data_IF_870420524131
#
_entry.id   IF_870420524131
#
_cell.length_a   1.000
_cell.length_b   1.000
_cell.length_c   1.000
_cell.angle_alpha   90.00
_cell.angle_beta   90.00
_cell.angle_gamma   90.00
#
_symmetry.space_group_name_H-M   'P 1'
#
loop_
_entity.id
_entity.type
_entity.pdbx_description
1 polymer ?
#
# COMPACT_ATOMS: atom_id res chain seq x y z
N UNK A 1 10.84 7.22 -12.39
CA UNK A 1 10.85 7.99 -10.98
C UNK A 1 10.89 6.85 -9.56
N UNK A 2 10.52 5.82 -9.74
CA UNK A 2 10.61 4.81 -8.11
C UNK A 2 12.49 4.65 -8.48
N UNK A 3 12.82 4.45 -9.49
CA UNK A 3 14.42 3.80 -9.45
C UNK A 3 15.22 5.09 -9.60
N UNK A 4 14.88 6.17 -9.69
CA UNK A 4 15.24 7.63 -9.65
C UNK A 4 15.77 8.19 -8.22
N UNK A 5 14.22 7.69 -7.03
CA UNK A 5 14.47 8.26 -6.14
C UNK A 5 14.35 7.34 -5.21
N UNK A 6 14.35 6.11 -5.06
CA UNK A 6 14.59 4.55 -4.29
C UNK A 6 15.06 5.31 -3.08
N UNK A 7 16.63 5.55 -3.43
CA UNK A 7 17.78 5.82 -2.13
C UNK A 7 16.90 7.39 -1.25
N UNK A 8 16.60 8.11 -1.99
CA UNK A 8 15.67 9.01 -1.30
C UNK A 8 14.88 8.62 -0.01
N UNK A 9 14.09 7.63 0.03
CA UNK A 9 12.73 7.02 0.48
C UNK A 9 13.31 6.33 0.74
N UNK A 10 14.46 5.61 0.77
CA UNK A 10 14.74 4.31 1.91
C UNK A 10 14.62 4.58 3.48
N UNK A 11 14.52 4.08 3.93
CA UNK A 11 13.77 3.86 5.73
C UNK A 11 15.43 4.34 6.31
N UNK A 12 16.28 3.34 5.41
CA UNK A 12 17.96 3.28 6.13
C UNK A 12 18.30 4.60 6.08
N UNK A 13 18.02 5.83 5.42
CA UNK A 13 18.50 7.00 5.62
C UNK A 13 18.03 7.28 7.10
N UNK A 14 17.29 7.24 7.28
CA UNK A 14 16.69 8.10 8.74
C UNK A 14 17.07 7.43 10.28
N UNK A 15 17.06 5.75 10.04
CA UNK A 15 17.44 4.61 10.92
C UNK A 15 18.26 3.96 10.79
N UNK A 16 19.32 4.15 12.41
CA UNK A 16 20.29 2.82 12.33
C UNK A 16 20.40 1.77 12.37
N UNK A 17 18.97 1.49 12.60
CA UNK A 17 19.02 -0.23 12.72
C UNK A 17 17.29 -0.61 12.22
N UNK A 18 17.56 -1.02 11.03
CA UNK A 18 16.11 -1.64 10.32
C UNK A 18 16.43 -3.42 9.99
N UNK A 19 15.15 -4.09 10.37
CA UNK A 19 15.22 -5.46 10.17
C UNK A 19 15.62 -5.95 9.05
N UNK A 20 16.69 -6.65 8.63
CA UNK A 20 16.59 -7.45 7.16
C UNK A 20 16.29 -7.45 6.49
N UNK A 21 15.19 -8.21 6.92
CA UNK A 21 13.77 -8.53 6.02
C UNK A 21 13.03 -7.25 5.64
N UNK A 22 13.42 -6.37 5.86
CA UNK A 22 12.25 -4.98 5.55
C UNK A 22 12.96 -4.09 3.74
N UNK A 23 14.16 -4.89 3.94
CA UNK A 23 14.53 -4.50 2.65
C UNK A 23 13.99 -5.31 1.44
N UNK A 24 13.71 -6.31 1.98
CA UNK A 24 13.22 -7.74 0.77
C UNK A 24 11.72 -7.47 0.53
N UNK A 25 10.94 -6.73 1.94
CA UNK A 25 9.46 -6.70 2.11
C UNK A 25 8.95 -6.00 0.70
N UNK A 26 8.15 -6.79 -0.06
CA UNK A 26 7.14 -6.33 -0.77
C UNK A 26 5.88 -6.47 -0.15
N UNK A 27 4.84 -5.49 -0.34
CA UNK A 27 3.36 -5.54 -0.18
C UNK A 27 2.68 -5.19 -1.27
N UNK A 28 1.64 -6.38 -1.18
CA UNK A 28 0.34 -5.83 -2.57
C UNK A 28 -1.04 -6.00 -1.77
N UNK A 29 -1.73 -5.31 -2.27
CA UNK A 29 -2.98 -4.97 -1.93
C UNK A 29 -3.76 -4.11 -2.88
N UNK A 30 -5.04 -3.62 -3.26
CA UNK A 30 -5.65 -3.31 -4.06
C UNK A 30 -6.73 -2.34 -3.57
N UNK A 31 -7.16 -0.67 -3.94
CA UNK A 31 -8.03 -0.53 -3.84
C UNK A 31 -8.96 0.27 -4.68
N UNK A 32 -10.20 -0.08 -4.23
CA UNK A 32 -11.52 0.48 -5.27
C UNK A 32 -11.66 1.82 -5.10
N UNK A 33 -11.43 2.35 -6.66
CA UNK A 33 -11.73 3.94 -7.22
C UNK A 33 -13.18 3.58 -7.40
N UNK A 34 -14.12 4.04 -6.75
CA UNK A 34 -15.80 4.30 -7.66
C UNK A 34 -15.70 5.47 -8.12
N UNK A 35 -16.60 4.72 -9.41
CA UNK A 35 -17.19 5.53 -10.30
C UNK A 35 -18.45 5.77 -10.16
N UNK A 36 -18.59 7.08 -10.85
CA UNK A 36 -20.01 7.94 -10.64
C UNK A 36 -20.77 6.87 -11.89
N UNK A 37 -21.94 6.84 -11.98
CA UNK A 37 -23.32 6.15 -12.62
C UNK A 37 -23.19 5.96 -14.11
N UNK A 38 -22.78 7.51 -14.58
CA UNK A 38 -22.99 7.59 -15.89
C UNK A 38 -21.15 7.47 -16.52
N UNK A 39 -19.95 7.06 -15.75
CA UNK A 39 -18.90 7.02 -16.22
C UNK A 39 -18.54 5.07 -15.80
N UNK A 40 -19.90 4.46 -16.21
CA UNK A 40 -19.99 2.68 -16.46
C UNK A 40 -19.21 2.35 -17.83
N UNK A 41 -17.90 2.24 -18.00
CA UNK A 41 -17.69 1.62 -19.17
C UNK A 41 -17.21 0.13 -19.35
N UNK A 42 -16.76 -0.63 -20.11
CA UNK A 42 -16.42 -1.90 -20.26
C UNK A 42 -14.94 -1.92 -19.52
N UNK A 43 -15.11 -2.69 -18.20
CA UNK A 43 -14.15 -2.92 -17.16
C UNK A 43 -14.54 -2.33 -16.22
N UNK A 44 -15.40 -1.31 -15.73
CA UNK A 44 -15.74 -1.05 -14.52
C UNK A 44 -16.81 -1.81 -14.09
N UNK A 45 -16.43 -2.98 -13.63
CA UNK A 45 -17.47 -4.06 -12.84
C UNK A 45 -18.09 -3.34 -11.70
N UNK A 46 -19.09 -3.89 -11.57
CA UNK A 46 -20.20 -4.23 -10.30
C UNK A 46 -19.53 -3.84 -9.27
N UNK A 47 -20.08 -3.08 -8.15
CA UNK A 47 -19.48 -2.85 -6.48
C UNK A 47 -19.53 -4.16 -6.09
N UNK A 48 -18.96 -4.48 -5.30
CA UNK A 48 -18.92 -6.40 -5.14
C UNK A 48 -19.71 -6.16 -4.00
N UNK A 49 -20.18 -5.48 -3.57
CA UNK A 49 -20.73 -5.71 -2.05
C UNK A 49 -22.03 -5.38 -2.23
N UNK A 50 -22.66 -4.91 -3.43
CA UNK A 50 -24.36 -4.33 -3.36
C UNK A 50 -24.79 -4.56 -4.68
N UNK A 51 -24.49 -4.85 -5.51
CA UNK A 51 -24.97 -5.58 -6.81
C UNK A 51 -25.42 -4.31 -7.71
N UNK A 52 -25.57 -3.08 -6.94
CA UNK A 52 -25.99 -1.77 -7.64
C UNK A 52 -24.80 -1.50 -8.91
N UNK A 53 -25.30 -1.30 -10.06
CA UNK A 53 -25.05 -0.75 -11.32
C UNK A 53 -23.44 0.21 -10.56
N UNK A 54 -23.04 0.45 -9.67
CA UNK A 54 -21.83 1.70 -9.78
C UNK A 54 -20.69 1.16 -9.94
N UNK A 55 -20.05 0.90 -10.99
CA UNK A 55 -18.95 0.73 -11.76
C UNK A 55 -17.58 1.17 -10.48
N UNK A 56 -16.88 0.41 -10.74
CA UNK A 56 -15.69 0.88 -10.02
C UNK A 56 -14.09 0.40 -10.49
N UNK A 57 -13.55 1.06 -10.76
CA UNK A 57 -11.72 0.83 -11.31
C UNK A 57 -11.07 0.48 -10.10
N UNK A 58 -10.32 -0.68 -9.92
CA UNK A 58 -9.54 -1.58 -8.74
C UNK A 58 -8.03 -1.19 -9.39
N UNK A 59 -7.39 -0.20 -8.11
CA UNK A 59 -6.50 -0.25 -8.68
C UNK A 59 -5.49 -0.95 -7.59
N UNK A 60 -4.41 -1.95 -8.00
CA UNK A 60 -3.25 -2.99 -7.58
C UNK A 60 -2.20 -2.56 -7.37
N UNK A 61 -1.84 -2.10 -6.22
CA UNK A 61 -0.36 -1.56 -5.82
C UNK A 61 0.44 -2.94 -5.33
N UNK A 62 1.75 -3.16 -5.70
CA UNK A 62 3.06 -3.37 -5.33
C UNK A 62 3.92 -2.46 -4.70
N UNK A 63 4.10 -2.26 -3.13
CA UNK A 63 5.00 -1.41 -2.59
C UNK A 63 6.17 -1.96 -2.07
N UNK A 64 7.19 -1.35 -2.13
CA UNK A 64 8.44 -1.87 -1.44
C UNK A 64 7.98 -0.85 -0.05
N UNK A 65 8.19 -2.07 1.10
CA UNK A 65 7.61 -1.45 2.51
C UNK A 65 9.24 -0.63 3.15
N UNK A 66 10.41 -0.52 2.43
CA UNK A 66 11.51 0.09 2.48
C UNK A 66 11.32 1.63 2.48
N UNK A 67 10.73 1.89 1.33
CA UNK A 67 10.59 2.92 0.99
C UNK A 67 9.27 3.84 1.05
N UNK A 68 8.12 2.76 1.07
CA UNK A 68 6.85 2.82 1.01
C UNK A 68 6.20 3.83 -0.13
N UNK A 69 6.25 3.27 -1.63
CA UNK A 69 6.16 3.44 -3.08
C UNK A 69 5.73 2.46 -3.60
N UNK A 70 4.99 2.90 -4.47
CA UNK A 70 4.38 1.48 -5.38
C UNK A 70 5.68 1.66 -6.08
N UNK A 71 6.02 0.33 -6.50
CA UNK A 71 6.88 -0.33 -7.66
C UNK A 71 5.93 -0.92 -8.61
N UNK A 72 4.79 -1.71 -8.69
CA UNK A 72 4.04 -1.64 -9.88
C UNK A 72 2.39 -1.60 -9.10
N UNK A 73 1.85 -0.79 -10.68
CA UNK A 73 0.64 -0.67 -10.69
C UNK A 73 -0.24 -1.20 -11.66
N UNK A 74 -1.51 -1.64 -11.27
CA UNK A 74 -1.93 -2.68 -12.52
C UNK A 74 -3.48 -2.35 -12.42
N UNK A 75 -4.14 -1.83 -13.32
CA UNK A 75 -5.60 -1.88 -13.13
C UNK A 75 -6.68 -2.41 -13.86
N UNK A 76 -8.07 -2.79 -12.93
CA UNK A 76 -9.04 -4.36 -13.08
C UNK A 76 -9.87 -3.39 -13.13
N UNK A 77 -11.23 -4.62 -13.12
CA UNK A 77 -12.57 -4.03 -12.95
C UNK A 77 -13.07 -4.11 -11.39
N UNK A 78 -13.44 -3.56 -10.73
CA UNK A 78 -13.87 -3.74 -9.57
C UNK A 78 -14.36 -5.13 -8.81
N UNK A 79 -14.80 -5.69 -10.04
CA UNK A 79 -15.15 -7.54 -10.00
C UNK A 79 -14.19 -8.07 -9.59
N UNK A 80 -13.27 -7.82 -9.77
CA UNK A 80 -12.11 -8.62 -10.43
C UNK A 80 -11.81 -8.91 -8.53
N UNK A 81 -11.17 -10.81 -8.98
CA UNK A 81 -10.59 -11.36 -7.63
C UNK A 81 -9.19 -10.86 -7.46
N UNK A 82 -9.26 -10.67 -5.99
CA UNK A 82 -7.61 -9.74 -5.86
C UNK A 82 -6.47 -11.18 -6.11
N UNK A 83 -6.88 -12.26 -6.15
CA UNK A 83 -5.53 -13.50 -6.18
C UNK A 83 -4.97 -13.63 -7.68
N UNK A 84 -6.44 -13.10 -8.90
CA UNK A 84 -5.43 -12.96 -10.16
C UNK A 84 -4.05 -12.25 -10.32
N UNK A 85 -4.15 -11.38 -9.55
CA UNK A 85 -3.07 -10.06 -9.67
C UNK A 85 -1.53 -10.48 -8.75
N UNK A 86 -1.99 -12.21 -7.57
CA UNK A 86 -0.28 -12.20 -7.16
C UNK A 86 0.35 -13.33 -8.96
N UNK A 87 1.38 -12.50 -9.10
CA UNK A 87 2.20 -13.27 -9.91
C UNK A 87 3.35 -14.03 -9.72
N UNK A 88 3.85 -14.90 -9.11
CA UNK A 88 4.69 -15.14 -8.41
C UNK A 88 6.63 -15.06 -9.30
N UNK A 89 6.22 -14.77 -10.44
CA UNK A 89 7.18 -14.68 -11.38
C UNK A 89 7.77 -12.97 -11.40
N UNK A 90 6.98 -12.15 -10.74
CA UNK A 90 7.03 -10.40 -10.37
C UNK A 90 8.31 -10.82 -9.08
N UNK A 91 8.65 -11.55 -8.71
CA UNK A 91 8.82 -11.77 -7.35
C UNK A 91 10.36 -12.48 -7.72
N UNK A 92 11.54 -12.16 -7.31
CA UNK A 92 13.00 -12.55 -6.88
C UNK A 92 12.93 -13.42 -5.89
N UNK A 93 14.31 -14.01 -6.09
CA UNK A 93 14.52 -15.32 -4.61
C UNK A 93 14.87 -14.56 -3.98
N UNK A 94 14.52 -15.12 -2.55
CA UNK A 94 14.61 -14.21 -1.73
C UNK A 94 13.91 -13.23 -0.96
N UNK A 95 12.97 -12.89 -1.64
CA UNK A 95 11.90 -11.46 -1.38
C UNK A 95 11.06 -12.21 -0.63
N UNK A 96 10.01 -11.40 0.58
CA UNK A 96 9.69 -11.64 0.98
C UNK A 96 7.78 -10.71 0.72
N UNK A 97 6.89 -11.35 0.64
CA UNK A 97 5.36 -10.49 0.29
C UNK A 97 4.12 -10.61 1.20
N UNK A 98 4.09 -9.64 1.64
CA UNK A 98 2.74 -9.51 2.64
C UNK A 98 2.08 -8.95 2.31
N UNK A 99 0.73 -9.72 2.10
CA UNK A 99 -0.89 -9.76 1.39
C UNK A 99 -1.91 -9.87 2.27
N UNK A 100 -2.42 -9.67 1.49
CA UNK A 100 -4.35 -9.89 2.51
C UNK A 100 -4.72 -11.26 2.28
N UNK A 101 -5.48 -11.60 2.73
CA UNK A 101 -6.05 -13.27 2.83
C UNK A 101 -7.06 -13.51 1.52
N UNK A 102 -7.54 -12.41 1.15
CA UNK A 102 -7.98 -12.06 -0.54
C UNK A 102 -7.25 -12.80 -1.28
N UNK A 103 -5.80 -12.77 -1.41
CA UNK A 103 -4.69 -13.27 -2.33
C UNK A 103 -4.77 -14.64 -2.25
N UNK A 104 -5.41 -15.57 -1.01
CA UNK A 104 -4.89 -17.12 -1.04
C UNK A 104 -5.37 -17.35 -2.16
N UNK A 105 -4.24 -18.42 -3.11
CA UNK A 105 -4.17 -19.50 -3.68
C UNK A 105 -3.06 -20.12 -3.66
N UNK A 106 -3.59 -21.32 -3.10
CA UNK A 106 -2.61 -22.31 -2.85
C UNK A 106 -1.56 -22.65 -4.21
N UNK A 107 -1.93 -22.72 -5.21
CA UNK A 107 -1.01 -23.35 -6.53
C UNK A 107 -0.29 -22.12 -6.68
N UNK A 108 -0.14 -20.84 -6.51
CA UNK A 108 0.79 -19.11 -6.84
C UNK A 108 1.25 -19.44 -5.11
N UNK A 109 0.65 -19.60 -4.15
CA UNK A 109 1.73 -19.89 -2.77
C UNK A 109 2.90 -21.13 -3.61
N UNK A 110 2.58 -22.35 -4.25
CA UNK A 110 3.49 -23.64 -4.38
C UNK A 110 4.71 -23.13 -5.04
N UNK A 111 4.26 -22.07 -6.11
CA UNK A 111 4.87 -21.56 -7.03
C UNK A 111 5.49 -20.64 -6.38
N UNK A 112 5.16 -19.49 -5.34
CA UNK A 112 6.11 -18.71 -5.05
C UNK A 112 7.56 -19.54 -3.92
N UNK A 113 7.15 -20.67 -3.39
CA UNK A 113 7.94 -21.68 -2.45
C UNK A 113 8.91 -22.20 -3.28
N UNK A 114 8.73 -22.73 -4.87
CA UNK A 114 9.71 -23.08 -5.49
C UNK A 114 10.34 -21.99 -5.93
N UNK A 115 10.14 -20.70 -5.69
CA UNK A 115 10.72 -19.46 -6.59
C UNK A 115 11.49 -19.18 -4.70
N UNK A 116 11.56 -19.38 -4.02
CA UNK A 116 12.71 -19.20 -3.00
C UNK A 116 11.96 -17.84 -2.29
N UNK A 117 10.14 -17.68 -2.45
CA UNK A 117 10.03 -16.14 -2.61
C UNK A 117 9.18 -16.83 -1.11
N UNK A 118 9.03 -15.79 0.59
CA UNK A 118 8.21 -15.82 1.52
C UNK A 118 6.95 -15.02 1.43
N UNK A 119 5.90 -15.66 1.98
CA UNK A 119 4.84 -14.59 1.93
C UNK A 119 4.66 -14.92 3.24
N UNK A 120 3.49 -14.07 3.56
CA UNK A 120 3.02 -13.73 5.09
C UNK A 120 1.74 -12.53 4.59
N UNK A 121 0.73 -13.90 5.53
CA UNK A 121 -0.75 -13.19 5.19
C UNK A 121 -1.49 -13.85 6.05
N UNK A 122 -2.65 -13.15 6.48
CA UNK A 122 -3.81 -13.30 7.50
C UNK A 122 -4.43 -14.95 7.20
N UNK A 123 -4.71 -15.50 8.05
CA UNK A 123 -5.28 -17.06 7.63
C UNK A 123 -6.82 -16.78 7.34
N UNK A 124 -7.78 -17.77 6.55
CA UNK A 124 -9.34 -17.43 6.70
C UNK A 124 -9.70 -18.75 7.29
N UNK A 125 -10.67 -18.43 7.92
CA UNK A 125 -11.68 -19.42 8.90
C UNK A 125 -11.92 -20.77 8.74
N UNK A 126 -12.15 -21.16 7.14
CA UNK A 126 -12.39 -21.86 6.85
C UNK A 126 -11.77 -23.14 6.18
N UNK A 127 -10.23 -22.83 6.24
CA UNK A 127 -9.50 -23.36 5.48
C UNK A 127 -9.04 -24.63 6.46
N UNK A 128 -9.30 -25.89 5.64
CA UNK A 128 -8.72 -27.35 6.21
C UNK A 128 -7.25 -27.50 5.80
N UNK A 129 -6.73 -28.44 6.39
CA UNK A 129 -5.44 -28.50 6.79
C UNK A 129 -4.96 -29.85 7.28
N UNK A 130 -4.12 -30.71 7.16
CA UNK A 130 -3.71 -31.21 7.89
C UNK A 130 -2.23 -31.12 8.79
N UNK A 131 -2.52 -31.32 9.94
CA UNK A 131 -1.27 -30.99 11.31
C UNK A 131 -0.52 -31.80 11.03
N UNK A 132 0.69 -31.43 10.85
CA UNK A 132 2.13 -31.99 10.98
C UNK A 132 3.16 -31.91 12.06
N UNK A 133 2.80 -31.13 12.94
CA UNK A 133 3.25 -30.47 14.31
C UNK A 133 2.23 -29.40 14.85
N UNK A 134 1.97 -29.36 15.96
CA UNK A 134 1.99 -28.58 16.70
C UNK A 134 2.74 -27.94 18.18
N UNK A 135 3.17 -26.88 18.18
CA UNK A 135 3.99 -26.35 19.47
C UNK A 135 3.26 -25.11 20.13
N UNK A 136 3.64 -25.17 21.40
CA UNK A 136 3.13 -24.15 21.84
C UNK A 136 4.18 -23.30 22.86
N UNK A 137 4.43 -22.12 22.60
CA UNK A 137 5.44 -21.09 23.03
C UNK A 137 4.89 -20.15 23.93
N UNK A 138 5.45 -19.86 25.45
CA UNK A 138 4.85 -19.39 26.66
C UNK A 138 6.20 -18.15 26.42
N UNK A 139 5.87 -17.00 26.38
CA UNK A 139 6.93 -15.62 26.62
C UNK A 139 7.75 -15.33 25.33
N UNK A 140 6.95 -14.97 24.49
CA UNK A 140 7.62 -14.17 23.30
C UNK A 140 7.61 -12.47 23.37
N UNK A 141 8.61 -12.39 23.75
CA UNK A 141 8.72 -10.53 24.16
C UNK A 141 7.93 -10.13 22.69
N UNK A 142 6.55 -9.40 23.96
CA UNK A 142 5.42 -8.64 23.05
C UNK A 142 4.35 -9.78 22.79
N UNK A 143 4.53 -11.20 22.35
CA UNK A 143 3.51 -12.01 22.42
C UNK A 143 3.11 -12.93 23.93
N UNK A 144 1.80 -12.90 24.46
CA UNK A 144 1.85 -13.71 25.76
C UNK A 144 2.06 -15.17 25.70
N UNK A 145 1.05 -15.45 24.39
CA UNK A 145 0.98 -16.64 24.25
C UNK A 145 1.03 -17.09 22.67
N UNK A 146 1.65 -17.64 21.96
CA UNK A 146 1.78 -18.19 20.93
C UNK A 146 1.81 -19.59 19.95
N UNK A 147 0.72 -20.10 19.55
CA UNK A 147 0.61 -21.47 18.79
C UNK A 147 1.66 -21.69 17.47
N UNK A 148 2.31 -22.26 17.38
CA UNK A 148 2.89 -22.72 15.93
C UNK A 148 2.64 -24.20 15.67
N UNK A 149 2.18 -24.21 14.16
CA UNK A 149 1.73 -25.10 13.57
C UNK A 149 2.42 -25.27 12.21
N UNK A 150 3.29 -26.53 12.16
CA UNK A 150 3.60 -26.65 10.34
C UNK A 150 2.13 -27.66 10.10
N UNK A 151 1.41 -27.46 9.03
CA UNK A 151 0.71 -27.99 8.57
C UNK A 151 0.83 -28.17 6.68
N UNK A 152 -0.16 -29.15 6.57
CA UNK A 152 -0.38 -29.47 4.40
C UNK A 152 -1.41 -28.58 4.16
N UNK A 153 -1.57 -28.06 3.01
CA UNK A 153 -3.08 -27.77 2.56
C UNK A 153 -2.65 -28.59 1.21
N UNK A 154 -4.23 -29.17 1.00
CA UNK A 154 -4.54 -30.11 -0.59
C UNK A 154 -5.28 -29.35 -1.27
N UNK A 155 -4.85 -29.16 -2.67
CA UNK A 155 -5.45 -28.60 -3.65
C UNK A 155 -5.41 -29.42 -4.79
N UNK A 156 -7.06 -30.04 -4.74
CA UNK A 156 -7.17 -30.98 -6.08
C UNK A 156 -7.39 -29.94 -7.32
N UNK A 157 -6.63 -30.20 -8.33
CA UNK A 157 -6.29 -30.12 -9.32
C UNK A 157 -7.18 -30.68 -10.64
N UNK A 158 -8.12 -30.36 -11.06
CA UNK A 158 -9.52 -30.38 -12.07
C UNK A 158 -7.95 -31.13 -13.14
N UNK A 159 -7.86 -32.43 -13.77
CA UNK A 159 -6.78 -32.89 -15.16
C UNK A 159 -5.36 -32.42 -14.72
N UNK A 160 -5.12 -32.68 -13.55
CA UNK A 160 -3.71 -32.30 -13.13
C UNK A 160 -3.16 -32.99 -11.77
N UNK A 161 -1.72 -32.47 -11.50
CA UNK A 161 -1.50 -33.47 -9.96
C UNK A 161 -2.23 -32.63 -9.08
N UNK A 162 -2.31 -33.19 -8.08
CA UNK A 162 -2.64 -32.37 -6.99
C UNK A 162 -1.28 -31.57 -6.17
N UNK A 163 -1.88 -30.14 -5.71
CA UNK A 163 -1.24 -29.75 -5.32
C UNK A 163 -0.95 -29.90 -3.67
N UNK A 164 0.29 -30.67 -3.09
CA UNK A 164 0.26 -30.41 -1.25
C UNK A 164 1.17 -28.95 -1.34
N UNK A 165 0.95 -27.84 -0.29
CA UNK A 165 1.56 -27.17 -0.13
C UNK A 165 1.73 -26.84 1.34
N UNK A 166 2.57 -27.12 1.71
CA UNK A 166 3.72 -27.15 3.42
C UNK A 166 3.54 -25.51 3.80
N UNK A 167 2.83 -25.09 4.76
CA UNK A 167 2.88 -23.85 5.40
C UNK A 167 2.90 -23.78 7.09
N UNK A 168 2.95 -22.85 7.44
CA UNK A 168 3.40 -22.93 8.64
C UNK A 168 2.56 -21.60 9.45
N UNK A 169 1.40 -21.98 10.38
CA UNK A 169 0.34 -21.38 11.01
C UNK A 169 1.08 -20.62 12.35
N UNK A 170 0.94 -19.30 12.43
CA UNK A 170 1.27 -18.91 13.71
C UNK A 170 0.28 -17.67 14.51
N UNK A 171 -0.89 -18.45 15.44
CA UNK A 171 -1.37 -18.14 16.40
C UNK A 171 -1.05 -17.40 17.33
N UNK A 172 -1.78 -16.20 17.77
CA UNK A 172 -1.04 -15.22 18.66
C UNK A 172 -2.49 -14.37 19.07
N UNK A 173 -2.64 -13.93 20.33
CA UNK A 173 -3.13 -12.67 20.73
C UNK A 173 -2.65 -11.14 20.80
N UNK A 174 -3.67 -10.60 19.84
CA UNK A 174 -3.53 -9.25 19.68
C UNK A 174 -4.42 -8.41 19.76
N UNK A 175 -3.75 -7.30 20.95
CA UNK A 175 -4.50 -6.25 21.83
C UNK A 175 -4.56 -5.03 21.02
N UNK A 176 -5.84 -4.46 20.53
CA UNK A 176 -6.05 -3.30 20.16
C UNK A 176 -7.09 -3.11 20.79
N UNK A 177 -6.93 -1.68 20.99
CA UNK A 177 -7.77 -0.52 21.68
C UNK A 177 -8.30 -1.43 23.42
N UNK A 178 -7.55 -1.87 23.74
CA UNK A 178 -7.47 -2.98 25.07
C UNK A 178 -8.29 -4.12 24.94
N UNK A 179 -8.90 -4.56 23.49
CA UNK A 179 -9.56 -5.94 23.33
C UNK A 179 -8.17 -6.82 22.52
N UNK A 180 -8.50 -8.09 22.90
CA UNK A 180 -7.72 -9.21 22.94
C UNK A 180 -8.87 -9.54 21.83
N UNK A 181 -7.85 -9.80 20.32
CA UNK A 181 -8.34 -10.60 19.14
C UNK A 181 -7.01 -11.92 18.99
N UNK A 182 -7.56 -13.13 18.77
CA UNK A 182 -6.76 -14.07 18.30
C UNK A 182 -6.25 -13.96 16.75
N UNK A 183 -5.32 -13.95 16.32
CA UNK A 183 -4.62 -13.57 14.85
C UNK A 183 -3.85 -14.98 14.33
N UNK A 184 -4.10 -15.17 13.37
CA UNK A 184 -3.63 -16.88 12.76
C UNK A 184 -2.92 -15.86 11.30
N UNK A 185 -1.71 -15.83 11.31
CA UNK A 185 -0.80 -15.76 9.97
C UNK A 185 -0.17 -16.95 9.53
N UNK A 186 -0.38 -17.25 8.04
CA UNK A 186 0.27 -18.32 7.49
C UNK A 186 1.52 -18.05 6.74
N UNK A 187 2.16 -18.30 6.69
CA UNK A 187 3.89 -18.35 5.65
C UNK A 187 4.06 -19.70 5.49
N UNK A 188 4.94 -19.98 4.17
CA UNK A 188 5.93 -20.97 3.81
C UNK A 188 7.23 -21.02 4.35
N UNK A 189 7.61 -19.93 5.09
CA UNK A 189 8.90 -19.83 5.69
C UNK A 189 9.11 -20.92 7.10
N UNK A 190 9.90 -21.46 7.12
CA UNK A 190 9.23 -22.53 8.62
C UNK A 190 10.55 -22.44 9.65
N UNK A 191 11.79 -21.33 9.12
CA UNK A 191 12.61 -20.91 10.45
C UNK A 191 12.45 -19.89 11.20
N UNK A 192 11.72 -18.88 10.35
CA UNK A 192 11.72 -17.17 10.61
C UNK A 192 11.43 -16.89 11.78
N UNK A 193 12.00 -16.31 12.55
CA UNK A 193 11.42 -15.92 14.25
C UNK A 193 10.02 -14.83 13.95
N UNK A 194 9.09 -15.83 15.46
CA UNK A 194 7.61 -15.49 15.20
C UNK A 194 7.77 -13.93 15.07
N UNK A 195 8.47 -13.37 15.52
CA UNK A 195 8.35 -11.64 15.77
C UNK A 195 8.20 -11.18 14.44
N UNK A 196 9.04 -11.78 14.05
CA UNK A 196 9.75 -11.25 12.45
C UNK A 196 8.51 -11.24 11.20
N UNK A 197 7.50 -12.56 11.69
CA UNK A 197 6.65 -12.67 10.74
C UNK A 197 5.68 -11.41 11.55
N UNK A 198 5.17 -11.77 12.54
CA UNK A 198 4.46 -10.96 13.14
C UNK A 198 4.77 -9.03 12.51
N UNK A 199 5.94 -8.88 12.51
CA UNK A 199 6.21 -7.44 12.09
C UNK A 199 5.87 -7.50 10.85
N UNK A 200 6.33 -8.32 9.83
CA UNK A 200 6.26 -8.58 8.23
C UNK A 200 4.80 -8.26 8.04
N UNK A 201 3.93 -9.12 8.89
CA UNK A 201 2.37 -8.95 8.56
C UNK A 201 1.67 -7.16 8.83
N UNK A 202 2.52 -6.78 9.91
CA UNK A 202 1.76 -5.60 10.67
C UNK A 202 2.82 -4.68 9.38
N UNK A 203 3.62 -4.18 8.73
CA UNK A 203 4.06 -3.61 7.73
C UNK A 203 2.47 -3.32 6.55
N UNK A 204 2.25 -5.32 6.17
CA UNK A 204 1.42 -4.46 5.55
C UNK A 204 -0.33 -3.85 5.57
N UNK A 205 -0.08 -2.88 6.67
CA UNK A 205 -1.22 -2.02 7.01
C UNK A 205 -0.13 -0.90 6.17
N UNK A 206 0.72 -0.28 6.17
CA UNK A 206 1.13 0.90 5.48
C UNK A 206 0.55 0.66 3.76
N UNK A 207 0.30 0.26 3.08
CA UNK A 207 -0.58 -0.03 1.92
C UNK A 207 -1.41 0.68 1.66
N UNK A 208 -2.39 0.74 2.81
CA UNK A 208 -3.62 0.82 3.56
C UNK A 208 -3.39 2.45 3.76
N UNK A 209 -2.71 2.72 4.18
CA UNK A 209 -2.50 4.24 4.78
C UNK A 209 -1.69 4.92 3.43
N UNK A 210 -1.25 4.27 2.25
CA UNK A 210 -0.87 5.14 1.22
C UNK A 210 -2.01 5.35 0.46
N UNK A 211 -2.71 4.12 0.29
CA UNK A 211 -4.00 4.34 -0.34
C UNK A 211 -5.25 5.38 0.20
N UNK A 212 -5.21 5.50 1.36
CA UNK A 212 -5.95 6.29 2.42
C UNK A 212 -5.26 7.97 2.14
N UNK A 213 -3.81 7.90 2.34
CA UNK A 213 -3.19 9.53 1.56
C UNK A 213 -3.45 9.58 0.11
N UNK A 214 -3.64 9.06 -0.76
CA UNK A 214 -4.01 9.12 -2.02
C UNK A 214 -5.72 9.90 -2.45
N UNK A 215 -6.55 9.22 -1.72
CA UNK A 215 -7.99 9.46 -1.52
C UNK A 215 -8.32 10.28 -0.68
N UNK A 216 -7.62 10.86 -0.03
CA UNK A 216 -7.56 11.99 1.31
C UNK A 216 -7.05 13.39 0.03
N UNK A 217 -5.63 13.23 -0.17
CA UNK A 217 -4.78 14.33 -1.07
C UNK A 217 -5.38 14.87 -2.55
N UNK A 218 -6.10 13.51 -2.69
CA UNK A 218 -5.96 14.43 -4.53
C UNK A 218 -7.71 13.94 -4.91
N UNK A 219 -7.93 14.54 -6.07
CA UNK A 219 -9.35 14.24 -6.13
C UNK A 219 -9.82 12.97 -7.39
N UNK A 220 -9.56 11.85 -6.54
CA UNK A 220 -10.02 10.72 -7.05
C UNK A 220 -11.57 10.30 -6.72
N UNK A 221 -12.24 11.20 -6.38
CA UNK A 221 -13.81 11.42 -6.27
C UNK A 221 -14.49 12.03 -7.48
N UNK A 222 -13.80 12.46 -7.92
CA UNK A 222 -14.36 13.61 -9.69
C UNK A 222 -13.25 13.39 -10.72
N UNK A 223 -13.45 13.02 -11.88
CA UNK A 223 -12.59 12.79 -12.98
C UNK A 223 -13.21 13.56 -14.34
N UNK A 224 -11.84 14.41 -14.56
CA UNK A 224 -11.85 15.49 -15.64
C UNK A 224 -12.51 15.03 -17.13
N UNK A 225 -12.22 13.48 -17.48
CA UNK A 225 -12.25 12.77 -18.60
C UNK A 225 -13.28 11.53 -17.98
N UNK A 226 -14.10 11.57 -19.36
CA UNK A 226 -15.19 10.48 -19.08
C UNK A 226 -14.57 8.92 -19.40
N UNK A 227 -13.48 9.04 -20.04
CA UNK A 227 -13.12 7.48 -21.03
C UNK A 227 -12.10 7.11 -19.90
N UNK A 228 -11.96 5.61 -20.37
CA UNK A 228 -11.20 4.68 -19.38
C UNK A 228 -9.94 4.58 -19.39
N UNK A 229 -9.30 6.04 -20.51
CA UNK A 229 -7.83 6.36 -20.91
C UNK A 229 -7.82 7.67 -20.11
N UNK A 230 -8.87 8.25 -19.63
CA UNK A 230 -8.43 9.26 -18.72
C UNK A 230 -8.72 8.84 -17.52
N UNK A 231 -9.85 8.42 -16.81
CA UNK A 231 -9.44 7.96 -15.84
C UNK A 231 -8.35 7.14 -15.11
N UNK A 232 -7.66 6.53 -16.10
CA UNK A 232 -6.60 5.72 -15.70
C UNK A 232 -5.49 6.56 -16.02
N UNK A 233 -5.51 7.41 -16.75
CA UNK A 233 -4.37 8.59 -15.96
C UNK A 233 -4.69 9.66 -15.37
N UNK A 234 -5.44 10.19 -14.68
CA UNK A 234 -5.81 11.07 -13.51
C UNK A 234 -5.00 9.96 -12.56
N UNK A 235 -5.41 8.84 -12.35
CA UNK A 235 -5.20 7.96 -11.29
C UNK A 235 -3.47 7.78 -11.85
N UNK A 236 -2.69 7.53 -12.32
CA UNK A 236 -1.46 7.85 -12.85
C UNK A 236 -0.84 9.09 -12.01
N UNK A 237 -1.24 10.11 -12.86
CA UNK A 237 -0.75 11.57 -12.48
C UNK A 237 -0.96 11.64 -11.10
N UNK A 238 -2.20 11.45 -10.34
CA UNK A 238 -2.10 11.40 -8.80
C UNK A 238 -0.53 10.28 -7.74
N UNK A 239 -0.63 9.45 -8.29
CA UNK A 239 0.75 8.56 -8.08
C UNK A 239 2.13 9.33 -8.23
N UNK A 240 1.95 9.59 -9.42
CA UNK A 240 3.55 10.51 -9.46
C UNK A 240 3.56 11.81 -8.85
N UNK A 241 2.61 12.55 -8.77
CA UNK A 241 2.17 13.85 -7.74
C UNK A 241 2.52 13.31 -6.73
N UNK A 242 1.71 12.14 -5.57
CA UNK A 242 2.28 11.61 -4.58
C UNK A 242 3.69 11.65 -3.70
N UNK A 243 4.17 10.69 -5.45
CA UNK A 243 5.37 10.01 -4.96
C UNK A 243 6.42 11.86 -5.10
N UNK A 244 6.03 12.90 -5.83
CA UNK A 244 7.01 13.40 -6.20
C UNK A 244 6.89 14.65 -4.63
N UNK A 245 5.63 14.63 -4.10
CA UNK A 245 5.53 15.22 -2.81
C UNK A 245 6.16 14.52 -1.72
N UNK A 246 6.57 13.10 -1.89
CA UNK A 246 7.25 12.49 -0.63
C UNK A 246 8.61 12.83 -0.90
N UNK A 247 9.14 12.92 -2.18
CA UNK A 247 10.29 13.42 -2.47
C UNK A 247 10.82 14.71 -1.81
N UNK A 248 10.12 15.90 -2.31
CA UNK A 248 10.23 16.69 -1.40
C UNK A 248 9.90 16.86 0.18
N UNK A 249 8.78 16.03 0.50
CA UNK A 249 8.88 16.26 2.55
C UNK A 249 10.11 15.89 2.86
N UNK A 250 10.72 14.44 2.19
CA UNK A 250 12.04 14.15 2.59
C UNK A 250 13.06 15.36 2.65
N UNK A 251 13.09 16.31 1.42
CA UNK A 251 14.22 16.63 1.26
C UNK A 251 14.08 18.23 2.22
N UNK A 252 13.28 18.39 2.22
CA UNK A 252 12.64 19.76 3.10
C UNK A 252 13.24 19.66 4.96
N UNK A 253 13.73 20.28 5.51
CA UNK A 253 14.30 20.37 6.89
C UNK A 253 13.64 20.20 7.94
N UNK A 254 11.80 20.97 7.82
CA UNK A 254 11.28 21.17 8.78
C UNK A 254 10.22 19.79 8.74
N UNK A 255 9.66 19.89 9.90
CA UNK A 255 8.85 18.95 9.52
C UNK A 255 7.41 19.38 8.88
N UNK A 256 6.77 19.25 7.83
CA UNK A 256 5.71 18.75 7.64
C UNK A 256 5.13 17.78 7.18
N UNK A 257 3.56 17.40 7.72
CA UNK A 257 2.81 16.30 7.65
C UNK A 257 2.08 16.68 6.42
N UNK A 258 2.25 15.57 5.40
CA UNK A 258 2.13 15.08 3.90
C UNK A 258 0.59 16.18 3.54
N UNK A 259 -0.31 16.16 4.31
CA UNK A 259 -1.38 16.71 3.55
C UNK A 259 -1.15 18.11 3.89
N UNK A 260 -0.39 18.92 5.24
CA UNK A 260 -0.26 20.17 5.14
C UNK A 260 0.65 20.66 3.37
N UNK A 261 1.43 19.72 3.77
CA UNK A 261 2.42 20.26 2.44
C UNK A 261 1.73 20.00 0.99
N UNK A 262 0.95 19.20 0.82
CA UNK A 262 -0.18 18.51 -0.50
C UNK A 262 -1.15 20.16 -0.92
N UNK A 263 -1.39 20.58 0.14
CA UNK A 263 -2.05 21.78 0.09
C UNK A 263 -1.58 22.78 0.27
N UNK A 264 -0.57 23.20 0.89
CA UNK A 264 0.59 24.94 0.59
C UNK A 264 1.08 24.76 -0.83
N UNK A 265 1.65 23.63 -1.32
CA UNK A 265 1.87 23.35 -2.67
C UNK A 265 0.91 23.21 -3.83
N UNK A 266 -0.56 23.17 -3.82
CA UNK A 266 -1.29 23.50 -4.76
C UNK A 266 -1.34 25.43 -4.33
N UNK A 267 -1.24 25.74 -3.34
CA UNK A 267 -1.95 27.27 -3.53
C UNK A 267 -0.23 27.79 -4.01
N UNK A 268 1.18 27.33 -4.02
CA UNK A 268 1.87 27.78 -4.38
C UNK A 268 2.15 27.64 -6.00
N UNK A 269 1.68 26.71 -6.63
CA UNK A 269 1.79 26.46 -7.87
C UNK A 269 1.10 27.48 -8.60
N UNK A 270 0.28 28.65 -7.95
CA UNK A 270 -0.28 29.82 -9.06
C UNK A 270 0.58 30.84 -8.46
N UNK A 271 1.88 30.69 -8.00
CA UNK A 271 2.91 31.91 -7.58
C UNK A 271 4.09 31.43 -7.97
N UNK A 272 4.79 32.58 -8.90
CA UNK A 272 6.59 32.11 -8.69
C UNK A 272 7.47 32.71 -7.57
N UNK A 273 7.30 31.23 -6.81
CA UNK A 273 8.23 31.24 -5.93
C UNK A 273 9.05 29.94 -5.64
N UNK A 274 10.43 30.57 -5.10
CA UNK A 274 10.90 28.59 -5.03
C UNK A 274 10.73 28.01 -3.60
N UNK A 275 10.13 26.91 -4.07
CA UNK A 275 8.94 25.78 -2.77
C UNK A 275 9.73 25.64 -1.88
N UNK A 276 10.87 25.09 -2.22
CA UNK A 276 11.81 24.77 -1.10
C UNK A 276 11.99 25.97 -0.27
N UNK A 277 12.48 27.11 -0.13
CA UNK A 277 13.00 28.77 0.09
C UNK A 277 11.28 28.56 1.14
N UNK A 278 10.44 28.74 0.45
CA UNK A 278 8.98 28.72 1.30
C UNK A 278 8.76 27.51 2.19
N UNK A 279 8.80 26.30 1.85
CA UNK A 279 8.71 25.21 2.73
C UNK A 279 9.36 25.00 3.81
N UNK A 280 10.78 25.53 3.89
CA UNK A 280 11.95 26.07 4.97
C UNK A 280 11.31 27.06 5.70
N UNK A 281 10.91 28.24 5.06
CA UNK A 281 10.97 29.44 5.98
C UNK A 281 9.32 30.40 5.59
N UNK A 282 7.98 29.34 5.92
CA UNK A 282 6.50 30.36 5.02
C UNK A 282 5.86 31.39 5.93
N UNK A 283 6.96 31.46 6.42
CA UNK A 283 6.95 33.06 7.71
C UNK A 283 6.81 34.32 6.57
N UNK A 284 8.53 34.22 5.91
CA UNK A 284 8.95 34.98 5.45
C UNK A 284 8.45 35.54 4.18
N UNK A 285 7.36 34.61 3.24
CA UNK A 285 7.25 34.53 1.94
C UNK A 285 5.67 34.87 2.35
N UNK A 286 5.00 34.47 3.11
CA UNK A 286 3.42 34.67 3.13
C UNK A 286 2.91 35.84 2.90
N UNK A 287 3.34 36.99 3.50
CA UNK A 287 2.91 38.09 3.28
C UNK A 287 3.44 38.57 1.35
N UNK A 288 4.05 38.18 1.04
CA UNK A 288 4.40 38.30 -0.45
C UNK A 288 2.92 37.75 -0.88
N UNK A 289 2.59 36.66 -1.18
CA UNK A 289 1.76 35.53 -1.87
C UNK A 289 0.44 36.72 -1.76
N UNK A 290 -0.11 37.10 -0.29
CA UNK A 290 -0.80 37.93 0.58
C UNK A 290 -1.01 39.16 -0.37
N UNK A 291 -0.16 39.67 -0.75
CA UNK A 291 0.04 41.21 -1.72
C UNK A 291 -0.19 40.92 -2.99
N UNK A 292 0.64 39.44 -3.37
CA UNK A 292 -0.18 39.11 -5.02
C UNK A 292 -1.41 38.61 -5.11
N UNK A 293 -1.92 38.30 -4.31
CA UNK A 293 -3.57 38.24 -4.30
C UNK A 293 -4.27 39.15 -3.78
N UNK A 294 -4.22 40.30 -3.50
CA UNK A 294 -4.52 41.53 -3.10
C UNK A 294 -3.86 42.36 -3.61
N UNK A 295 -3.47 42.98 -5.10
CA UNK A 295 -3.08 43.76 -5.19
C UNK A 295 -3.65 45.21 -5.19
N UNK A 296 -2.87 45.96 -4.50
CA UNK A 296 -3.19 47.50 -3.74
C UNK A 296 -3.82 47.74 -5.31
N UNK A 297 -5.32 48.59 -5.26
CA UNK A 297 -5.94 49.43 -6.19
C UNK A 297 -4.49 50.43 -6.40
N UNK A 298 -4.36 50.33 -7.54
CA UNK A 298 -3.30 51.35 -8.26
C UNK A 298 -3.96 52.93 -7.40
N UNK A 299 -3.35 53.73 -6.66
CA UNK A 299 -4.18 55.03 -6.46
C UNK A 299 -4.48 55.46 -7.56
N UNK A 300 -5.56 56.33 -7.81
CA UNK A 300 -5.79 57.08 -9.01
C UNK A 300 -4.87 58.29 -8.90
N UNK A 301 -3.95 58.61 -9.70
CA UNK A 301 -3.28 59.78 -9.92
C UNK A 301 -4.58 60.53 -9.93
N UNK A 302 -4.80 61.10 -8.50
CA UNK A 302 -5.03 62.45 -8.53
C UNK A 302 -4.30 63.30 -9.19
N UNK A 303 -5.05 63.86 -10.67
CA UNK A 303 -4.59 65.00 -11.62
C UNK A 303 -3.17 64.95 -12.23
N UNK A 304 -3.26 65.15 -13.14
CA UNK A 304 -2.88 66.11 -14.04
C UNK A 304 -3.95 66.62 -15.18
#
# INVERSE_FOLDING_TARGET
LYATYRDELSSDSRRKQVPAWLKRLQIIDSTTITLFSNLIFKGAGRHPKTGKKKGGIKVHANIHANEGVPSDIRFTSAATNDSFMLRPSNYACGDIVALDRAYIDYAKFEELTRREVIYVTKMKKNLTFDTVSDTMYMHLEGLMECRVQHVIFHKHVKDGEDIEHHARIITYVDIKNGKARLVSLLTNDMDMEVEDIVGIYRKRWEIELLFKQLKQNFPLRYFYGESANAIKIQIWVTLIANLLLMVMQRRIKRSWSFSNLATMFRIMLMYYVNCYTFFEQPERDWLKIIEMDNPQPDEPALFD
#
